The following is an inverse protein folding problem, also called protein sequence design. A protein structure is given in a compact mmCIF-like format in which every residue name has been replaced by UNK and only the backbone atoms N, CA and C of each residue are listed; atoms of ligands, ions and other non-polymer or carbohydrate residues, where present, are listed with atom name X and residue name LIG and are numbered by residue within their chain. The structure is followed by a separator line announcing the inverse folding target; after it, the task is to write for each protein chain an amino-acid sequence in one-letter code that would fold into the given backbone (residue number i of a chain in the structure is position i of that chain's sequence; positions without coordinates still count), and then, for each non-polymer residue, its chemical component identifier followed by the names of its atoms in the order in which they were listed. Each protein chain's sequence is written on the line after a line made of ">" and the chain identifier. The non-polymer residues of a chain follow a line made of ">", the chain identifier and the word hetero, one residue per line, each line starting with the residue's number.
data_IF_215674812711
#
_entry.id   IF_215674812711
#
_cell.length_a   1.000
_cell.length_b   1.000
_cell.length_c   1.000
_cell.angle_alpha   90.00
_cell.angle_beta   90.00
_cell.angle_gamma   90.00
#
_symmetry.space_group_name_H-M   'P 1'
#
loop_
_entity.id
_entity.type
_entity.pdbx_description
1 polymer ?
#
# COMPACT_ATOMS: atom_id res chain seq x y z
N UNK A 1 10.86 11.04 16.37
CA UNK A 1 9.12 10.20 15.57
C UNK A 1 9.48 10.86 13.76
N UNK A 2 9.25 12.19 13.53
CA UNK A 2 9.84 12.61 12.69
C UNK A 2 10.97 11.85 11.69
N UNK A 3 12.26 11.47 12.56
CA UNK A 3 12.99 10.77 11.63
C UNK A 3 12.86 9.62 11.02
N UNK A 4 11.82 9.21 11.71
CA UNK A 4 11.99 7.35 11.74
C UNK A 4 10.72 7.74 10.56
N UNK A 5 10.28 8.30 10.80
CA UNK A 5 8.80 8.54 9.79
C UNK A 5 9.75 8.59 8.15
N UNK A 6 10.57 9.76 8.65
CA UNK A 6 11.17 10.03 6.95
C UNK A 6 12.52 8.70 6.42
N UNK A 7 13.02 7.94 7.52
CA UNK A 7 13.71 6.98 6.88
C UNK A 7 12.24 6.01 6.23
N UNK A 8 11.49 5.84 6.74
CA UNK A 8 10.49 4.38 6.36
C UNK A 8 9.77 5.13 5.32
N UNK A 9 9.48 5.83 4.92
CA UNK A 9 9.13 6.77 3.38
C UNK A 9 10.10 7.16 2.57
N UNK A 10 11.44 7.03 3.21
CA UNK A 10 11.97 6.65 2.03
C UNK A 10 12.95 5.88 1.42
N UNK A 11 12.67 4.70 2.06
CA UNK A 11 13.40 3.47 1.83
C UNK A 11 12.68 2.65 0.79
N UNK A 12 13.96 2.28 -0.11
CA UNK A 12 13.68 1.78 -1.80
C UNK A 12 12.73 1.43 -2.45
N UNK A 13 11.81 0.88 -1.52
CA UNK A 13 10.55 -0.03 -1.74
C UNK A 13 9.44 0.52 -0.97
N UNK A 14 9.39 1.58 -0.60
CA UNK A 14 8.38 2.05 0.69
C UNK A 14 6.90 2.14 -0.28
N UNK A 15 7.10 3.47 -1.25
CA UNK A 15 6.40 3.71 -2.59
C UNK A 15 5.51 2.58 -3.10
N UNK A 16 6.12 0.86 -3.44
CA UNK A 16 5.38 0.04 -3.84
C UNK A 16 4.99 -0.90 -2.76
N UNK A 17 5.75 -0.88 -1.21
CA UNK A 17 5.09 -1.65 -0.53
C UNK A 17 3.44 -0.53 0.05
N UNK A 18 3.15 0.52 0.33
CA UNK A 18 2.33 1.45 -0.05
C UNK A 18 1.22 0.89 -1.13
N UNK A 19 1.57 0.84 -1.95
CA UNK A 19 0.66 0.22 -2.92
C UNK A 19 -0.10 -1.12 -2.79
N UNK A 20 1.03 -1.94 -2.26
CA UNK A 20 0.46 -3.23 -2.22
C UNK A 20 -0.05 -3.64 -0.45
N UNK A 21 -0.05 -2.65 0.34
CA UNK A 21 -0.48 -2.39 1.51
C UNK A 21 -2.18 -2.02 0.83
N UNK A 22 -2.62 -0.72 0.27
CA UNK A 22 -3.37 -0.38 -0.07
C UNK A 22 -4.38 -1.53 -0.72
N UNK A 23 -3.19 -2.11 -1.86
CA UNK A 23 -4.17 -3.43 -2.38
C UNK A 23 -4.81 -4.98 -1.69
N UNK A 24 -3.83 -4.71 -0.46
CA UNK A 24 -4.01 -6.12 0.33
C UNK A 24 -5.11 -5.40 1.89
N UNK A 25 -5.45 -4.10 1.80
CA UNK A 25 -5.98 -3.44 2.84
C UNK A 25 -5.17 -4.10 4.38
N UNK A 26 -3.98 -3.63 4.32
CA UNK A 26 -3.15 -3.81 5.30
C UNK A 26 -3.11 -2.34 6.12
N UNK A 27 -3.64 -2.24 7.07
CA UNK A 27 -4.10 -1.12 8.03
C UNK A 27 -3.46 -1.21 8.97
N UNK A 28 -2.32 -1.99 9.48
CA UNK A 28 -1.94 -2.07 10.81
C UNK A 28 -0.05 -1.88 10.33
N UNK A 29 0.13 -1.35 9.14
CA UNK A 29 1.62 -1.01 8.81
C UNK A 29 2.44 -0.11 9.95
N UNK A 30 3.75 -0.35 10.75
CA UNK A 30 4.13 0.41 11.74
C UNK A 30 5.76 0.42 11.31
N UNK A 31 6.04 1.06 12.29
CA UNK A 31 7.84 0.84 12.14
C UNK A 31 8.77 -0.20 13.20
N UNK A 32 7.58 -1.03 13.47
CA UNK A 32 8.26 -2.46 14.11
C UNK A 32 7.92 -3.40 12.60
N UNK A 33 7.32 -3.19 11.46
CA UNK A 33 6.92 -4.04 10.78
C UNK A 33 7.84 -3.66 9.87
N UNK A 34 9.40 -2.89 10.06
CA UNK A 34 10.36 -2.76 9.12
C UNK A 34 11.43 -3.29 9.57
N UNK A 35 12.11 -4.82 9.06
CA UNK A 35 13.06 -5.03 9.01
C UNK A 35 14.59 -4.20 8.15
N UNK A 36 15.27 -3.42 8.50
CA UNK A 36 16.68 -3.26 7.73
C UNK A 36 18.02 -2.90 8.42
N UNK A 37 18.75 -3.52 7.36
CA UNK A 37 19.89 -3.43 7.70
C UNK A 37 21.13 -2.36 7.80
N UNK A 38 20.85 -1.27 6.92
CA UNK A 38 21.20 0.07 6.65
C UNK A 38 21.16 0.00 5.48
N UNK A 39 21.10 -1.41 4.37
CA UNK A 39 21.17 -1.02 2.99
C UNK A 39 19.74 -1.79 2.17
N UNK A 40 19.09 -3.19 2.39
CA UNK A 40 17.98 -3.80 2.25
C UNK A 40 17.29 -3.60 3.41
N UNK A 41 15.87 -3.28 2.99
CA UNK A 41 14.41 -3.57 3.51
C UNK A 41 13.61 -4.62 3.43
N UNK A 42 13.23 -5.43 4.61
CA UNK A 42 12.16 -6.11 4.60
C UNK A 42 10.90 -6.04 5.21
N UNK A 43 9.84 -5.99 4.65
CA UNK A 43 8.38 -5.69 4.69
C UNK A 43 7.60 -6.91 5.41
N UNK A 44 7.53 -6.80 7.09
CA UNK A 44 7.21 -8.01 7.50
C UNK A 44 5.37 -7.98 8.19
N UNK A 45 5.09 -8.71 8.74
CA UNK A 45 3.82 -9.00 9.87
C UNK A 45 2.52 -8.34 8.94
N UNK A 46 1.71 -8.88 7.90
CA UNK A 46 0.54 -8.88 7.29
C UNK A 46 -0.86 -9.89 7.87
N UNK A 47 -0.76 -9.82 9.53
CA UNK A 47 -1.46 -10.62 10.19
C UNK A 47 -3.02 -9.82 9.67
N UNK A 48 -3.15 -8.50 9.97
CA UNK A 48 -4.25 -7.70 9.68
C UNK A 48 -4.43 -7.12 8.10
N UNK A 49 -3.96 -8.03 7.54
CA UNK A 49 -4.15 -7.77 6.03
C UNK A 49 -6.01 -8.18 5.26
N UNK A 50 -6.24 -7.82 4.43
CA UNK A 50 -7.33 -8.22 3.55
C UNK A 50 -8.75 -8.05 4.38
N UNK A 51 -8.56 -7.16 5.34
CA UNK A 51 -9.51 -6.74 5.75
C UNK A 51 -10.39 -6.98 7.11
N UNK A 52 -9.18 -8.17 7.93
CA UNK A 52 -9.79 -8.56 8.94
C UNK A 52 -10.08 -8.18 10.11
N UNK A 53 -9.43 -6.91 10.08
CA UNK A 53 -9.60 -5.75 11.56
C UNK A 53 -10.19 -5.07 11.32
N UNK A 54 -11.83 -4.91 10.63
CA UNK A 54 -12.43 -3.72 9.87
C UNK A 54 -12.24 -2.64 11.28
N UNK A 55 -12.24 -2.54 12.18
CA UNK A 55 -12.17 -1.46 13.42
C UNK A 55 -10.97 -0.44 13.53
N UNK A 56 -9.84 -1.07 12.73
CA UNK A 56 -8.42 -0.03 12.80
C UNK A 56 -9.27 1.03 11.31
N UNK A 57 -8.77 2.35 11.79
CA UNK A 57 -8.43 3.40 10.52
C UNK A 57 -8.44 3.35 8.92
N UNK A 58 -9.24 3.57 8.03
CA UNK A 58 -9.44 3.34 6.82
C UNK A 58 -7.83 4.48 6.18
N UNK A 59 -6.72 4.07 6.49
CA UNK A 59 -5.40 4.85 6.40
C UNK A 59 -4.47 3.86 5.47
N UNK A 60 -3.21 4.33 4.95
CA UNK A 60 -2.06 3.69 4.31
C UNK A 60 -1.31 4.37 4.78
N UNK A 61 -0.58 3.94 6.36
CA UNK A 61 -0.08 4.64 7.02
C UNK A 61 1.48 5.51 6.57
N UNK A 62 2.09 4.23 5.47
CA UNK A 62 3.29 4.84 4.65
C UNK A 62 2.83 6.13 3.83
N UNK A 63 1.65 6.19 3.14
CA UNK A 63 1.43 7.35 2.62
C UNK A 63 1.24 9.18 3.89
N UNK A 64 0.54 8.49 5.01
CA UNK A 64 0.90 9.59 5.91
C UNK A 64 2.17 10.07 6.30
N UNK A 65 3.08 8.87 6.54
CA UNK A 65 4.38 8.95 6.62
C UNK A 65 5.41 10.04 5.85
N UNK A 66 4.85 9.66 4.88
CA UNK A 66 5.18 10.45 4.01
C UNK A 66 4.98 12.12 3.55
N UNK A 67 3.86 11.83 3.61
CA UNK A 67 3.17 13.58 3.79
C UNK A 67 3.71 14.25 4.98
N UNK A 68 3.56 13.30 6.08
CA UNK A 68 4.04 14.09 7.34
C UNK A 68 5.62 14.57 7.44
N UNK A 69 6.33 13.95 6.36
CA UNK A 69 7.71 14.57 6.45
C UNK A 69 8.18 15.88 5.26
N UNK A 70 7.04 15.50 4.01
CA UNK A 70 7.14 16.42 2.99
C UNK A 70 7.43 15.90 1.44
N UNK A 71 7.67 14.87 1.64
CA UNK A 71 7.87 13.62 0.53
C UNK A 71 6.58 13.12 0.05
N UNK A 72 5.72 13.76 0.45
CA UNK A 72 4.18 13.19 -0.24
C UNK A 72 4.22 13.22 -1.70
N UNK A 73 4.39 13.92 -2.91
CA UNK A 73 3.91 13.77 -4.32
C UNK A 73 5.49 13.24 -4.81
N UNK A 74 6.34 12.95 -4.23
CA UNK A 74 7.53 12.43 -5.14
C UNK A 74 6.96 10.42 -4.34
N UNK A 75 6.48 10.52 -3.06
CA UNK A 75 5.82 9.06 -2.54
C UNK A 75 4.82 8.95 -3.41
N UNK A 76 3.73 9.25 -3.89
CA UNK A 76 2.85 9.51 -4.51
C UNK A 76 3.21 8.81 -5.80
N UNK A 77 4.19 9.33 -6.75
CA UNK A 77 4.33 9.24 -8.21
C UNK A 77 4.79 7.87 -7.77
N UNK A 78 5.91 7.83 -6.65
CA UNK A 78 6.12 6.62 -6.68
C UNK A 78 5.15 4.64 -6.39
N UNK A 79 4.30 5.36 -5.46
CA UNK A 79 3.11 4.44 -5.64
C UNK A 79 2.69 4.01 -6.70
N UNK A 80 2.01 5.34 -7.49
CA UNK A 80 1.38 4.94 -8.32
C UNK A 80 2.22 4.03 -10.02
N UNK A 81 3.44 4.32 -9.80
CA UNK A 81 4.56 3.93 -10.73
C UNK A 81 3.94 2.27 -10.14
N UNK A 82 4.28 2.51 -9.08
CA UNK A 82 4.48 0.98 -8.75
C UNK A 82 3.19 0.02 -8.96
N UNK A 83 1.88 0.96 -8.73
CA UNK A 83 0.70 -0.01 -8.70
C UNK A 83 0.44 -0.10 -10.32
N UNK A 84 0.79 0.47 -11.28
CA UNK A 84 1.10 0.43 -13.00
C UNK A 84 2.16 -0.62 -13.22
N UNK A 85 3.39 -1.18 -12.37
CA UNK A 85 3.80 -1.60 -12.90
C UNK A 85 3.31 -3.33 -12.54
N UNK A 86 2.38 -3.05 -10.97
CA UNK A 86 1.69 -4.52 -10.68
C UNK A 86 1.47 -5.40 -12.10
N UNK A 87 1.51 -6.94 -12.03
CA UNK A 87 0.97 -7.56 -13.00
C UNK A 87 -0.81 -7.96 -12.16
N UNK A 88 -1.66 -7.65 -12.90
CA UNK A 88 -2.59 -7.92 -12.47
C UNK A 88 -3.06 -9.60 -12.28
N UNK A 89 -2.88 -10.30 -13.17
CA UNK A 89 -2.87 -11.58 -13.57
C UNK A 89 -2.25 -12.62 -12.29
N UNK A 90 -1.16 -12.29 -11.57
CA UNK A 90 -0.61 -12.74 -10.84
C UNK A 90 -1.21 -13.48 -9.61
N UNK A 91 -2.41 -12.52 -8.88
CA UNK A 91 -2.91 -13.35 -7.95
C UNK A 91 -4.03 -14.66 -8.11
N UNK A 92 -4.61 -14.36 -9.14
CA UNK A 92 -5.31 -15.27 -10.30
C UNK A 92 -4.51 -17.14 -9.96
N UNK A 93 -3.05 -16.55 -10.62
CA UNK A 93 -2.01 -17.92 -10.96
C UNK A 93 -1.75 -18.38 -9.76
N UNK A 94 -1.41 -17.74 -8.76
CA UNK A 94 -0.77 -18.10 -7.36
C UNK A 94 -2.04 -18.96 -6.63
N UNK A 95 -3.75 -18.52 -6.55
CA UNK A 95 -4.38 -19.01 -6.35
C UNK A 95 -4.78 -20.59 -6.83
N UNK A 96 -4.69 -20.49 -8.18
CA UNK A 96 -4.29 -22.31 -9.36
C UNK A 96 -3.42 -22.69 -8.50
N UNK A 97 -2.38 -22.34 -8.21
CA UNK A 97 -0.85 -22.99 -8.12
C UNK A 97 -1.26 -23.56 -6.59
N UNK A 98 -2.18 -22.93 -5.67
CA UNK A 98 -1.96 -23.49 -4.40
C UNK A 98 -3.53 -24.27 -4.08
N UNK A 99 -4.43 -24.36 -4.96
CA UNK A 99 -5.65 -25.00 -5.26
C UNK A 99 -5.81 -26.08 -4.40
N UNK A 100 -4.70 -27.46 -4.50
CA UNK A 100 -4.88 -28.21 -4.07
C UNK A 100 -4.67 -28.63 -2.52
N UNK A 101 -4.17 -27.35 -2.00
CA UNK A 101 -3.87 -26.76 -0.54
C UNK A 101 -4.66 -26.30 0.68
N UNK A 102 -5.55 -24.86 -0.40
CA UNK A 102 -6.70 -24.73 0.32
C UNK A 102 -7.25 -23.23 -1.11
N UNK A 103 -9.01 -23.49 -0.59
CA UNK A 103 -9.53 -22.74 -1.27
C UNK A 103 -9.46 -21.22 -1.02
N UNK A 104 -8.72 -20.57 -2.19
CA UNK A 104 -8.37 -19.10 -1.96
C UNK A 104 -8.85 -18.00 -3.14
N UNK A 105 -10.38 -18.78 -3.53
CA UNK A 105 -11.41 -17.94 -4.48
C UNK A 105 -12.00 -16.83 -4.08
N UNK A 106 -12.21 -16.70 -2.43
CA UNK A 106 -12.73 -15.00 -1.90
C UNK A 106 -11.58 -14.60 -1.97
N UNK A 107 -10.73 -14.83 -1.14
CA UNK A 107 -9.54 -13.87 -1.75
C UNK A 107 -8.87 -13.12 -2.48
N UNK A 108 -8.58 -14.20 -3.81
CA UNK A 108 -8.31 -14.05 -4.79
C UNK A 108 -9.48 -12.85 -5.81
N UNK A 109 -10.72 -13.46 -5.38
CA UNK A 109 -11.75 -11.95 -5.82
C UNK A 109 -11.71 -10.57 -5.39
N UNK A 110 -11.12 -10.84 -3.79
CA UNK A 110 -11.04 -9.36 -2.95
C UNK A 110 -10.02 -9.02 -3.86
N UNK A 111 -8.86 -9.26 -3.60
CA UNK A 111 -7.44 -9.21 -4.22
C UNK A 111 -7.61 -8.47 -6.06
N UNK A 112 -8.22 -9.04 -6.60
CA UNK A 112 -8.50 -8.52 -7.93
C UNK A 112 -9.25 -7.16 -7.74
N UNK A 113 -10.36 -7.45 -7.37
CA UNK A 113 -11.80 -6.53 -7.21
C UNK A 113 -10.73 -5.00 -6.24
N UNK A 114 -9.54 -5.00 -5.91
CA UNK A 114 -9.06 -3.76 -5.02
C UNK A 114 -8.05 -3.53 -6.27
N UNK A 115 -7.37 -4.40 -6.78
CA UNK A 115 -6.43 -3.93 -7.49
C UNK A 115 -6.78 -3.60 -8.86
N UNK A 116 -8.25 -2.88 -9.06
CA UNK A 116 -8.67 -2.81 -10.21
C UNK A 116 -8.90 -0.96 -9.92
N UNK A 117 -9.30 -0.67 -8.63
CA UNK A 117 -9.60 0.51 -8.20
C UNK A 117 -8.17 0.55 -7.51
N UNK A 118 -7.36 0.36 -7.44
CA UNK A 118 -5.67 1.06 -6.31
C UNK A 118 -5.58 2.12 -6.80
N UNK A 119 -5.31 2.35 -8.19
CA UNK A 119 -4.84 4.13 -8.56
C UNK A 119 -5.52 4.81 -8.02
N UNK A 120 -6.98 4.71 -8.44
CA UNK A 120 -7.87 6.09 -7.62
C UNK A 120 -7.87 5.53 -5.97
N UNK A 121 -7.32 4.50 -5.01
CA UNK A 121 -7.25 4.42 -3.41
C UNK A 121 -6.39 4.98 -3.47
N UNK A 122 -5.03 4.65 -4.34
CA UNK A 122 -3.86 5.82 -3.68
C UNK A 122 -3.93 6.98 -3.69
N UNK A 123 -4.71 7.62 -4.92
CA UNK A 123 -4.47 9.16 -5.18
C UNK A 123 -5.24 9.52 -3.92
N UNK A 124 -6.46 8.90 -3.38
CA UNK A 124 -7.21 9.51 -2.22
C UNK A 124 -6.51 9.39 -1.01
N UNK A 125 -5.58 8.79 -1.22
CA UNK A 125 -4.31 9.11 0.08
C UNK A 125 -3.85 10.50 0.56
N UNK A 126 -3.63 11.13 -0.92
CA UNK A 126 -2.95 12.22 -0.77
C UNK A 126 -3.37 13.65 -0.81
N UNK A 127 -3.55 15.01 -0.47
CA UNK A 127 -4.03 16.16 -0.72
C UNK A 127 -4.41 16.32 -2.41
N UNK A 128 -5.85 16.72 -2.66
CA UNK A 128 -6.23 17.06 -4.13
C UNK A 128 -5.76 18.17 -3.67
N UNK A 129 -5.55 18.89 -5.27
CA UNK A 129 -5.26 20.09 -5.88
C UNK A 129 -6.57 21.13 -5.17
N UNK A 130 -6.56 22.20 -4.82
CA UNK A 130 -7.72 22.44 -4.86
C UNK A 130 -8.80 22.96 -6.22
N UNK A 131 -9.83 22.67 -5.80
CA UNK A 131 -10.61 22.67 -7.38
C UNK A 131 -10.33 24.18 -7.80
N UNK A 132 -9.20 24.39 -9.64
CA UNK A 132 -9.15 25.53 -10.28
C UNK A 132 -10.66 26.28 -10.11
N UNK A 133 -11.93 25.40 -10.40
CA UNK A 133 -13.02 26.08 -10.61
C UNK A 133 -13.70 26.27 -9.72
N UNK A 134 -13.45 26.03 -8.66
CA UNK A 134 -13.89 26.00 -6.99
C UNK A 134 -13.95 27.33 -6.54
N UNK A 135 -13.15 28.63 -7.01
CA UNK A 135 -12.68 29.64 -6.85
C UNK A 135 -13.44 30.83 -7.90
N UNK A 136 -14.73 30.45 -8.55
CA UNK A 136 -15.16 31.05 -9.19
C UNK A 136 -16.73 31.21 -9.20
#
# INVERSE_FOLDING_TARGET
>A
MRIAMQVASTLSTAAAVAAADEALANRDRNLENILWDGETEAWIDHAYALGNRPDLADVNKLCNMALAVGTGEEFQHGAIAAWMALDRTQPAQQAEQLSDVADLSAWTATIAHRLNHLGERLLARFPSPDDLLSAV
#
